data_IF_536830055839
#
_entry.id   IF_536830055839
#
_cell.length_a   1.000
_cell.length_b   1.000
_cell.length_c   1.000
_cell.angle_alpha   90.00
_cell.angle_beta   90.00
_cell.angle_gamma   90.00
#
_symmetry.space_group_name_H-M   'P 1'
#
loop_
_entity.id
_entity.type
_entity.pdbx_description
1 polymer ?
#
# COMPACT_ATOMS: atom_id res chain seq x y z
N UNK A 1 2.36 23.71 44.90
CA UNK A 1 2.15 24.12 43.48
C UNK A 1 0.68 24.47 43.61
N UNK A 2 0.14 25.34 43.11
CA UNK A 2 -1.49 25.24 43.47
C UNK A 2 -1.83 23.91 42.32
N UNK A 3 -2.91 23.27 43.01
CA UNK A 3 -3.82 22.21 41.71
C UNK A 3 -4.29 22.53 40.44
N UNK A 4 -4.40 24.06 40.46
CA UNK A 4 -5.35 24.29 38.77
C UNK A 4 -3.97 24.35 38.12
N UNK A 5 -2.77 24.70 38.38
CA UNK A 5 -1.34 24.97 37.84
C UNK A 5 -1.07 23.00 37.70
N UNK A 6 -0.79 22.62 38.45
CA UNK A 6 -0.76 21.03 38.50
C UNK A 6 -1.76 20.71 37.32
N UNK A 7 -3.12 20.62 36.96
CA UNK A 7 -3.93 20.15 35.91
C UNK A 7 -3.66 20.65 35.08
N UNK A 8 -3.37 21.73 34.75
CA UNK A 8 -2.51 22.42 33.53
C UNK A 8 -2.10 21.90 32.92
N UNK A 9 -0.75 21.77 33.42
CA UNK A 9 0.25 21.13 33.36
C UNK A 9 -0.04 19.48 32.60
N UNK A 10 -0.54 18.93 33.49
CA UNK A 10 -1.07 17.59 32.72
C UNK A 10 -2.02 17.14 31.62
N UNK A 11 -2.74 18.04 31.49
CA UNK A 11 -3.59 18.65 30.16
C UNK A 11 -2.91 19.03 29.21
N UNK A 12 -2.01 20.09 28.62
CA UNK A 12 -1.11 20.31 28.12
C UNK A 12 0.02 19.04 28.03
N UNK A 13 0.95 18.45 28.81
CA UNK A 13 1.80 17.18 28.47
C UNK A 13 1.02 16.09 27.99
N UNK A 14 -0.12 16.22 27.95
CA UNK A 14 -1.19 14.80 27.91
C UNK A 14 -1.68 15.36 25.90
N UNK A 15 -1.57 16.38 25.79
CA UNK A 15 -2.12 16.89 24.06
C UNK A 15 -0.73 16.72 23.53
N UNK A 16 0.15 17.25 23.96
CA UNK A 16 1.68 17.38 23.24
C UNK A 16 1.81 16.08 23.40
N UNK A 17 2.01 15.17 24.08
CA UNK A 17 2.18 13.63 23.99
C UNK A 17 1.17 13.05 23.15
N UNK A 18 0.24 13.12 22.76
CA UNK A 18 -0.86 12.83 22.04
C UNK A 18 -0.54 13.30 20.39
N UNK A 19 -0.13 14.92 20.62
CA UNK A 19 0.43 15.25 19.01
C UNK A 19 1.39 15.19 18.33
N UNK A 20 2.38 14.42 19.40
CA UNK A 20 3.83 14.15 18.89
C UNK A 20 3.30 13.05 18.62
N UNK A 21 2.78 11.96 19.07
CA UNK A 21 2.29 10.70 18.55
C UNK A 21 1.65 10.21 17.79
N UNK A 22 0.87 11.19 16.99
CA UNK A 22 0.23 11.92 16.25
C UNK A 22 1.32 12.12 15.01
N UNK A 23 2.29 12.74 15.13
CA UNK A 23 3.49 13.30 14.49
C UNK A 23 4.31 11.89 13.90
N UNK A 24 4.77 11.31 14.97
CA UNK A 24 5.76 9.98 15.03
C UNK A 24 4.86 8.87 14.24
N UNK A 25 3.39 9.05 13.97
CA UNK A 25 2.44 7.47 13.34
C UNK A 25 2.08 8.09 11.83
N UNK A 26 2.64 9.38 11.27
CA UNK A 26 1.67 9.99 10.22
C UNK A 26 1.97 8.93 9.19
N UNK A 27 2.53 8.05 9.14
CA UNK A 27 2.80 7.28 7.99
C UNK A 27 1.86 5.83 7.63
N UNK A 28 1.85 5.08 9.27
CA UNK A 28 0.91 4.25 9.64
C UNK A 28 -0.72 4.91 9.56
N UNK A 29 -0.88 6.20 9.89
CA UNK A 29 -2.19 6.54 9.95
C UNK A 29 -2.81 7.07 8.59
N UNK A 30 -1.91 7.64 7.55
CA UNK A 30 -2.30 8.07 6.35
C UNK A 30 -2.32 6.36 5.50
N UNK A 31 -1.88 5.40 5.81
CA UNK A 31 -1.77 4.32 5.04
C UNK A 31 -3.27 3.89 5.67
N UNK A 32 -3.66 3.47 7.13
CA UNK A 32 -5.07 3.47 7.09
C UNK A 32 -5.92 4.37 6.60
N UNK A 33 -5.88 5.46 6.70
CA UNK A 33 -6.81 6.16 5.61
C UNK A 33 -6.87 5.69 4.39
N UNK A 34 -5.69 5.89 3.58
CA UNK A 34 -5.97 5.07 2.24
C UNK A 34 -6.03 3.53 1.94
N UNK A 35 -5.99 3.08 2.87
CA UNK A 35 -6.71 1.31 2.72
C UNK A 35 -8.05 1.50 3.14
N UNK A 36 -9.21 2.34 4.00
CA UNK A 36 -10.09 2.68 4.24
C UNK A 36 -11.24 3.26 2.97
N UNK A 37 -10.27 3.78 2.39
CA UNK A 37 -10.49 4.74 0.86
C UNK A 37 -11.14 3.65 0.16
N UNK A 38 -9.63 2.79 -0.03
CA UNK A 38 -9.32 1.54 -1.29
C UNK A 38 -10.39 0.61 -0.65
N UNK A 39 -10.78 0.27 0.61
CA UNK A 39 -12.09 -0.93 1.11
C UNK A 39 -13.47 -0.21 0.70
N UNK A 40 -13.98 1.23 1.20
CA UNK A 40 -15.16 1.51 0.44
C UNK A 40 -15.33 1.37 -0.88
N UNK A 41 -14.13 1.98 -1.89
CA UNK A 41 -14.68 1.93 -3.06
C UNK A 41 -14.41 0.52 -3.91
N UNK A 42 -14.28 -0.32 -3.30
CA UNK A 42 -13.98 -1.59 -4.10
C UNK A 42 -15.28 -2.85 -4.24
N UNK A 43 -14.97 -3.35 -5.18
CA UNK A 43 -16.03 -3.87 -5.59
C UNK A 43 -16.67 -5.37 -4.56
N UNK A 44 -17.77 -5.26 -4.66
CA UNK A 44 -17.89 -6.09 -3.41
C UNK A 44 -17.47 -7.58 -3.35
N UNK A 45 -16.95 -8.23 -4.78
CA UNK A 45 -16.00 -9.55 -4.79
C UNK A 45 -14.52 -9.81 -4.10
N UNK A 46 -14.29 -8.52 -4.35
CA UNK A 46 -12.42 -8.02 -3.75
C UNK A 46 -12.73 -7.42 -2.56
N UNK A 47 -13.32 -6.93 -1.77
CA UNK A 47 -13.18 -6.41 -0.52
C UNK A 47 -12.80 -6.95 0.58
N UNK A 48 -13.74 -8.27 0.38
CA UNK A 48 -12.80 -9.22 1.46
C UNK A 48 -11.37 -9.72 1.65
N UNK A 49 -11.15 -9.59 -0.15
CA UNK A 49 -9.36 -9.93 0.10
C UNK A 49 -8.50 -8.56 0.27
N UNK A 50 -9.46 -7.29 -0.09
CA UNK A 50 -8.70 -6.01 0.29
C UNK A 50 -8.74 -5.93 1.89
N UNK A 51 -9.69 -6.42 2.39
CA UNK A 51 -9.58 -6.00 4.17
C UNK A 51 -8.64 -6.90 4.25
N UNK A 52 -8.23 -8.33 3.92
CA UNK A 52 -7.22 -9.51 4.29
C UNK A 52 -5.87 -8.76 4.04
N UNK A 53 -5.48 -8.12 2.65
CA UNK A 53 -4.49 -8.35 2.72
C UNK A 53 -4.06 -6.36 3.10
N UNK A 54 -5.34 -5.58 3.25
CA UNK A 54 -5.59 -4.14 3.55
C UNK A 54 -4.89 -4.35 5.60
N UNK A 55 -5.50 -5.67 6.26
CA UNK A 55 -4.62 -5.75 7.49
C UNK A 55 -3.04 -6.47 7.47
N UNK A 56 -2.71 -6.99 6.21
CA UNK A 56 -1.44 -7.45 5.91
C UNK A 56 -0.71 -5.99 5.80
N UNK A 57 -0.73 -5.52 5.14
CA UNK A 57 0.00 -4.22 4.32
C UNK A 57 -0.12 -3.15 5.48
N UNK A 58 -1.51 -3.11 6.45
CA UNK A 58 -1.01 -2.21 7.64
C UNK A 58 0.02 -2.67 8.71
N UNK A 59 0.07 -4.26 8.89
CA UNK A 59 0.93 -4.66 9.96
C UNK A 59 2.22 -4.19 9.28
N UNK A 60 2.53 -4.49 8.00
CA UNK A 60 3.47 -4.42 7.58
C UNK A 60 4.25 -2.96 7.60
N UNK A 61 3.32 -1.98 7.36
CA UNK A 61 3.22 -0.44 7.52
C UNK A 61 3.37 -0.25 8.68
N UNK A 62 3.51 -0.84 9.87
CA UNK A 62 3.85 -0.33 10.77
C UNK A 62 5.00 -1.27 11.49
N UNK A 63 5.36 -2.30 11.09
CA UNK A 63 6.13 -3.21 11.49
C UNK A 63 7.75 -2.70 11.03
N UNK A 64 7.69 -2.93 9.67
CA UNK A 64 8.42 -2.63 8.47
C UNK A 64 9.64 -1.74 8.68
N UNK A 65 10.66 -1.24 8.31
CA UNK A 65 11.28 -0.23 8.40
C UNK A 65 10.55 0.61 7.40
N UNK A 66 11.06 2.01 7.17
CA UNK A 66 11.35 3.04 6.34
C UNK A 66 11.82 1.86 5.12
N UNK A 67 11.64 1.94 3.94
CA UNK A 67 10.14 3.04 3.46
C UNK A 67 8.65 2.13 3.16
N UNK A 68 8.59 1.01 3.85
CA UNK A 68 7.61 0.67 3.86
C UNK A 68 6.01 0.88 3.51
N UNK A 69 5.93 1.32 4.66
CA UNK A 69 4.86 2.14 5.18
C UNK A 69 4.47 3.63 3.52
N UNK A 70 5.36 3.97 3.19
CA UNK A 70 5.08 5.20 2.74
C UNK A 70 4.84 4.47 1.07
N UNK A 71 5.96 3.40 0.56
CA UNK A 71 5.57 2.85 -0.49
C UNK A 71 4.11 2.04 -0.55
N UNK A 72 3.57 1.47 0.51
CA UNK A 72 2.11 0.75 0.31
C UNK A 72 1.34 1.86 0.40
N UNK A 73 1.24 3.18 0.76
CA UNK A 73 0.25 4.60 0.65
C UNK A 73 0.41 4.51 -0.97
N UNK A 74 1.66 4.53 -1.23
CA UNK A 74 1.88 4.88 -2.56
C UNK A 74 1.43 4.35 -3.60
N UNK A 75 1.38 2.55 -3.23
CA UNK A 75 1.04 1.55 -4.46
C UNK A 75 -1.08 1.67 -3.96
N UNK A 76 -1.38 1.77 -2.79
CA UNK A 76 -2.66 2.10 -2.80
C UNK A 76 -3.11 3.24 -3.56
N UNK A 77 -2.79 4.24 -3.08
CA UNK A 77 -3.43 5.42 -3.83
C UNK A 77 -2.91 5.60 -5.09
N UNK A 78 -1.70 5.24 -6.11
CA UNK A 78 -1.65 5.18 -7.22
C UNK A 78 -3.22 3.79 -8.18
N UNK A 79 -3.11 2.47 -7.17
CA UNK A 79 -4.07 1.66 -7.20
C UNK A 79 -5.91 2.18 -7.49
N UNK A 80 -6.29 2.58 -6.57
CA UNK A 80 -7.34 3.57 -6.41
C UNK A 80 -7.20 4.41 -8.33
N UNK A 81 -6.24 5.61 -8.16
CA UNK A 81 -6.67 6.70 -9.19
C UNK A 81 -6.88 5.95 -10.10
N UNK A 82 -5.66 4.48 -10.34
CA UNK A 82 -5.87 3.78 -12.32
C UNK A 82 -7.48 3.37 -11.94
N UNK A 83 -8.19 2.47 -11.30
CA UNK A 83 -9.41 1.80 -10.97
C UNK A 83 -10.23 2.86 -11.39
N UNK A 84 -9.88 4.16 -10.67
CA UNK A 84 -11.05 5.35 -11.38
C UNK A 84 -10.63 5.87 -12.69
N UNK A 85 -9.35 6.04 -13.56
CA UNK A 85 -8.97 6.26 -14.68
C UNK A 85 -9.23 5.08 -15.80
N UNK A 86 -9.45 3.68 -15.10
CA UNK A 86 -9.69 2.89 -16.10
C UNK A 86 -11.15 2.36 -16.13
N UNK A 87 -11.66 3.25 -17.43
CA UNK A 87 -13.06 3.12 -17.44
C UNK A 87 -13.36 1.00 -18.72
N UNK A 88 -12.07 0.36 -18.78
CA UNK A 88 -11.91 -0.53 -19.40
C UNK A 88 -12.72 -1.65 -18.54
N UNK A 89 -11.80 -2.01 -17.72
CA UNK A 89 -11.49 -3.03 -17.11
C UNK A 89 -11.48 -2.37 -15.20
N UNK A 90 -12.28 -1.53 -14.69
CA UNK A 90 -11.89 -1.11 -13.46
C UNK A 90 -11.57 -2.48 -12.55
N UNK A 91 -12.70 -3.54 -12.53
CA UNK A 91 -12.19 -4.98 -11.38
C UNK A 91 -10.94 -5.64 -11.93
N UNK A 92 -10.43 -5.44 -12.68
CA UNK A 92 -8.88 -6.03 -13.22
C UNK A 92 -7.82 -5.34 -12.48
N UNK A 93 -7.87 -4.19 -12.72
CA UNK A 93 -7.05 -2.87 -12.32
C UNK A 93 -7.42 -3.29 -10.52
N UNK A 94 -8.55 -2.89 -9.78
CA UNK A 94 -8.92 -3.55 -8.70
C UNK A 94 -7.93 -4.51 -8.10
N UNK A 95 -8.07 -5.74 -8.92
CA UNK A 95 -7.14 -7.04 -8.57
C UNK A 95 -5.51 -6.97 -8.62
N UNK A 96 -4.96 -5.95 -9.76
CA UNK A 96 -4.20 -6.22 -9.74
C UNK A 96 -3.39 -5.16 -8.28
N UNK A 97 -3.94 -4.01 -8.08
CA UNK A 97 -4.19 -3.46 -6.71
C UNK A 97 -3.72 -4.36 -5.81
N UNK A 98 -4.65 -5.18 -4.91
CA UNK A 98 -4.83 -6.61 -4.29
C UNK A 98 -3.82 -6.98 -4.28
N UNK A 99 -3.03 -7.66 -5.69
CA UNK A 99 -2.03 -8.45 -5.85
C UNK A 99 -0.78 -7.75 -4.91
N UNK A 100 -0.19 -6.22 -6.20
CA UNK A 100 0.78 -5.49 -5.48
C UNK A 100 0.51 -5.24 -3.55
N UNK A 101 -0.41 -5.13 -3.39
CA UNK A 101 -0.76 -4.86 -1.64
C UNK A 101 0.06 -5.82 -0.99
N UNK A 102 -0.40 -6.69 -1.76
CA UNK A 102 -0.46 -8.52 -0.96
C UNK A 102 1.39 -8.68 -0.84
N UNK A 103 1.71 -8.55 -2.36
CA UNK A 103 3.31 -8.73 -2.52
C UNK A 103 4.24 -7.93 -2.01
N UNK A 104 4.00 -6.58 -1.61
CA UNK A 104 4.43 -5.87 -1.45
C UNK A 104 4.32 -5.84 0.49
N UNK A 105 3.25 -6.21 0.96
CA UNK A 105 3.46 -6.56 2.32
C UNK A 105 3.65 -7.90 3.21
N UNK A 106 3.67 -8.72 2.28
CA UNK A 106 4.81 -10.05 2.34
C UNK A 106 6.29 -9.42 2.60
N UNK A 107 7.01 -9.17 1.32
CA UNK A 107 8.41 -8.24 1.56
C UNK A 107 8.39 -7.25 2.65
N UNK A 108 7.69 -6.42 2.88
CA UNK A 108 7.57 -5.97 4.25
C UNK A 108 7.87 -6.22 5.37
N UNK A 109 6.97 -7.41 6.18
CA UNK A 109 6.97 -8.17 6.87
C UNK A 109 8.15 -9.47 6.81
N UNK A 110 8.56 -9.62 5.34
CA UNK A 110 9.88 -10.94 5.58
C UNK A 110 11.43 -9.93 5.68
N UNK A 111 11.12 -8.50 5.23
CA UNK A 111 12.02 -7.29 5.83
C UNK A 111 12.37 -7.13 7.44
N UNK A 112 11.39 -6.75 7.80
CA UNK A 112 10.92 -6.88 9.15
C UNK A 112 11.67 -8.23 10.35
N UNK A 113 11.05 -9.12 9.80
CA UNK A 113 11.41 -10.31 10.78
C UNK A 113 12.90 -10.50 10.59
N UNK A 114 13.15 -10.41 9.18
CA UNK A 114 15.21 -10.61 8.58
C UNK A 114 15.97 -9.87 9.62
N UNK A 115 15.24 -8.05 10.15
CA UNK A 115 15.63 -7.64 11.27
C UNK A 115 16.09 -7.80 12.69
N UNK A 116 14.62 -8.59 12.64
CA UNK A 116 14.95 -9.27 14.13
C UNK A 116 15.58 -9.76 14.46
N UNK A 117 15.65 -11.38 13.48
CA UNK A 117 16.38 -12.41 13.56
C UNK A 117 18.06 -11.71 13.46
N UNK A 118 18.66 -10.82 12.34
CA UNK A 118 19.70 -10.00 12.53
C UNK A 118 20.92 -10.19 13.95
N UNK A 119 20.71 -9.87 14.55
CA UNK A 119 21.44 -9.89 15.75
C UNK A 119 21.62 -11.04 16.54
N UNK A 120 20.92 -12.25 15.69
CA UNK A 120 20.61 -13.44 16.63
C UNK A 120 21.46 -14.24 15.63
N UNK A 121 22.52 -13.70 14.43
CA UNK A 121 23.54 -14.22 13.30
C UNK A 121 24.40 -14.38 13.86
N UNK A 122 25.41 -14.69 14.84
CA UNK A 122 27.02 -14.69 14.90
C UNK A 122 28.00 -15.67 14.05
N UNK A 123 27.39 -16.22 13.34
CA UNK A 123 28.15 -17.64 12.67
C UNK A 123 29.08 -16.44 11.80
N UNK A 124 30.25 -16.58 11.14
CA UNK A 124 30.89 -16.25 10.25
C UNK A 124 30.59 -16.50 8.34
N UNK A 125 29.99 -18.14 9.05
CA UNK A 125 29.52 -18.16 7.59
C UNK A 125 28.47 -17.64 6.88
N UNK A 126 27.42 -17.16 7.88
CA UNK A 126 26.21 -16.45 7.69
C UNK A 126 26.76 -15.05 7.04
N UNK A 127 27.79 -14.51 7.33
CA UNK A 127 28.22 -12.73 7.16
C UNK A 127 28.21 -12.43 5.83
N UNK A 128 28.91 -13.72 5.32
CA UNK A 128 29.12 -13.55 3.81
C UNK A 128 27.27 -13.62 2.99
N UNK A 129 26.18 -14.40 3.59
CA UNK A 129 24.83 -14.13 2.94
C UNK A 129 24.21 -13.32 3.37
N UNK A 130 24.73 -12.50 4.48
CA UNK A 130 23.97 -11.16 5.13
C UNK A 130 24.28 -9.81 3.96
N UNK A 131 25.06 -10.01 3.55
CA UNK A 131 25.80 -8.59 2.38
C UNK A 131 24.63 -8.94 1.58
N UNK A 132 24.63 -10.39 0.86
CA UNK A 132 23.88 -10.57 -0.41
C UNK A 132 22.11 -10.26 -0.29
N UNK A 133 21.61 -10.61 1.34
CA UNK A 133 20.80 -10.13 1.72
C UNK A 133 20.16 -9.41 1.65
N UNK A 134 21.13 -8.61 2.54
CA UNK A 134 20.82 -6.47 2.15
C UNK A 134 20.65 -6.10 0.93
N UNK A 135 21.53 -6.80 -0.19
CA UNK A 135 21.41 -5.95 -1.11
C UNK A 135 19.90 -6.07 -1.87
N UNK A 136 19.77 -7.33 -1.81
CA UNK A 136 18.35 -7.92 -2.33
C UNK A 136 17.42 -7.36 -1.62
N UNK A 137 17.05 -7.55 -0.36
CA UNK A 137 15.83 -5.84 0.27
C UNK A 137 16.18 -4.98 0.02
N UNK A 138 17.46 -4.21 -0.23
CA UNK A 138 17.36 -2.77 -0.71
C UNK A 138 16.38 -2.93 -2.48
N UNK A 139 16.72 -3.53 -3.03
CA UNK A 139 16.12 -3.72 -4.39
C UNK A 139 15.05 -3.99 -3.95
N UNK A 140 14.38 -4.68 -3.04
CA UNK A 140 13.23 -5.32 -3.22
C UNK A 140 12.42 -4.39 -3.16
N UNK A 141 12.95 -3.56 -2.17
CA UNK A 141 11.84 -2.87 -1.28
C UNK A 141 11.51 -1.48 -2.07
N UNK A 142 12.17 -0.78 -3.10
CA UNK A 142 11.91 -0.03 -4.22
C UNK A 142 11.18 -0.88 -5.65
N UNK A 143 12.13 -1.77 -6.05
CA UNK A 143 11.89 -1.67 -7.49
C UNK A 143 10.40 -2.67 -7.50
N UNK A 144 10.03 -3.43 -6.49
CA UNK A 144 8.59 -3.96 -6.42
C UNK A 144 7.24 -3.00 -6.65
N UNK A 145 7.42 -2.04 -5.74
CA UNK A 145 6.32 -0.42 -5.99
C UNK A 145 6.54 -0.17 -7.49
N UNK A 146 7.93 -0.04 -7.94
CA UNK A 146 8.00 0.58 -9.16
C UNK A 146 7.29 -0.03 -10.29
N UNK A 147 7.66 -1.55 -10.30
CA UNK A 147 7.23 -2.68 -11.16
C UNK A 147 5.93 -2.44 -11.57
N UNK A 148 5.11 -2.46 -10.06
CA UNK A 148 3.27 -2.62 -9.64
C UNK A 148 3.41 -1.12 -10.39
N UNK A 149 3.84 -0.01 -10.17
CA UNK A 149 3.75 1.12 -10.60
C UNK A 149 3.47 0.94 -12.41
N UNK A 150 4.60 0.33 -12.84
CA UNK A 150 4.65 0.21 -14.54
C UNK A 150 3.59 -0.40 -14.82
N UNK A 151 3.38 -1.80 -14.68
CA UNK A 151 2.10 -2.63 -14.47
C UNK A 151 0.52 -2.37 -14.58
N UNK A 152 0.40 -1.18 -13.51
CA UNK A 152 -1.14 -0.24 -13.55
C UNK A 152 -0.72 0.92 -14.82
N UNK A 153 0.22 1.16 -15.08
CA UNK A 153 0.46 2.25 -16.11
C UNK A 153 0.00 1.90 -17.17
N UNK A 154 0.81 0.24 -17.49
CA UNK A 154 0.91 -0.56 -18.97
C UNK A 154 -0.77 -0.77 -18.64
N UNK A 155 -1.39 -1.40 -17.74
CA UNK A 155 -2.87 -1.30 -18.03
C UNK A 155 -3.97 -0.25 -18.51
N UNK A 156 -3.39 1.21 -18.33
CA UNK A 156 -4.26 2.00 -18.30
C UNK A 156 -4.22 2.35 -19.74
N UNK A 157 -2.93 2.17 -19.73
CA UNK A 157 -2.54 3.06 -21.32
C UNK A 157 -2.73 1.65 -22.23
N UNK A 158 -2.91 0.49 -21.81
CA UNK A 158 -2.87 -0.12 -22.97
C UNK A 158 -4.28 -0.44 -23.93
N UNK A 159 -5.30 0.28 -23.47
CA UNK A 159 -6.91 0.82 -24.17
C UNK A 159 -6.27 2.22 -24.46
N UNK A 160 -6.94 2.34 -26.14
CA UNK A 160 -6.92 4.06 -26.57
C UNK A 160 -8.13 4.76 -25.11
N UNK A 161 -8.26 5.80 -24.83
CA UNK A 161 -8.89 6.13 -24.48
C UNK A 161 -10.45 6.46 -24.96
N UNK A 162 -11.30 5.66 -25.11
CA UNK A 162 -12.69 6.00 -25.87
C UNK A 162 -13.45 6.84 -24.95
N UNK A 163 -13.74 8.39 -25.37
CA UNK A 163 -15.05 8.96 -24.49
C UNK A 163 -16.20 7.85 -24.08
N UNK A 164 -16.46 6.61 -24.27
CA UNK A 164 -17.48 6.00 -24.80
C UNK A 164 -17.78 5.42 -23.24
N UNK A 165 -19.15 4.64 -22.69
CA UNK A 165 -18.99 4.06 -22.04
C UNK A 165 -18.59 2.61 -22.39
N UNK A 166 -18.38 1.73 -21.82
CA UNK A 166 -18.15 0.12 -21.76
C UNK A 166 -19.41 -0.41 -22.69
N UNK A 167 -20.52 0.10 -22.24
CA UNK A 167 -21.75 -0.31 -22.88
C UNK A 167 -22.12 0.01 -24.23
N UNK A 168 -21.66 1.77 -24.58
CA UNK A 168 -21.93 2.25 -26.01
C UNK A 168 -20.99 1.40 -26.50
N UNK A 169 -19.49 0.90 -25.90
CA UNK A 169 -18.52 0.60 -26.98
C UNK A 169 -18.67 -0.72 -27.54
N UNK A 170 -19.10 -2.14 -26.35
CA UNK A 170 -19.88 -3.23 -26.56
C UNK A 170 -20.89 -3.26 -27.72
N UNK A 171 -21.92 -2.02 -27.24
CA UNK A 171 -23.10 -1.49 -28.44
C UNK A 171 -22.23 -1.40 -29.92
N UNK A 172 -21.67 -0.53 -29.94
CA UNK A 172 -20.85 -0.16 -31.57
C UNK A 172 -20.07 -1.09 -32.06
N UNK A 173 -19.49 -2.66 -30.73
CA UNK A 173 -18.85 -3.46 -31.88
C UNK A 173 -19.83 -4.31 -32.18
N UNK A 174 -21.07 -4.43 -30.99
CA UNK A 174 -22.13 -5.38 -31.22
C UNK A 174 -22.86 -5.04 -32.86
N UNK A 175 -22.94 -3.90 -33.25
CA UNK A 175 -23.84 -2.91 -34.43
C UNK A 175 -23.50 -3.06 -35.73
N UNK A 176 -22.09 -3.12 -35.21
CA UNK A 176 -21.54 -3.41 -36.93
C UNK A 176 -21.91 -4.75 -38.00
N UNK A 177 -22.43 -4.40 -38.70
CA UNK A 177 -23.01 -5.37 -39.53
C UNK A 177 -24.25 -5.82 -39.54
N UNK A 178 -24.83 -4.42 -38.10
CA UNK A 178 -26.65 -4.61 -38.67
C UNK A 178 -27.17 -3.56 -38.67
N UNK A 179 -26.93 -3.38 -40.25
CA UNK A 179 -27.57 -2.20 -40.83
C UNK A 179 -28.60 -2.72 -41.54
#
# INVERSE_FOLDING_TARGET
MNPIILFGYWLVNGLLGALWLLVDNLLPLALVAVLVVAIYFSPPTQRNWLLGVGGLALFAGVFAPFPVALMLIVMAASGLTAAYLDKFSPEATYWTMVRGLALYALVGFGVALYKTLLPSMTDPLLNSGQVYLAAITSVALYLLPVGYLALLAQGIFAHPPTGMSPEDMIFKYRSRGKQ
#
